data_IF_691676125327
#
_entry.id   IF_691676125327
#
_cell.length_a   1.000
_cell.length_b   1.000
_cell.length_c   1.000
_cell.angle_alpha   90.00
_cell.angle_beta   90.00
_cell.angle_gamma   90.00
#
_symmetry.space_group_name_H-M   'P 1'
#
loop_
_entity.id
_entity.type
_entity.pdbx_description
1 polymer ?
#
# COMPACT_ATOMS: atom_id res chain seq x y z
N UNK A 1 18.11 -36.52 33.45
CA UNK A 1 18.36 -35.37 34.30
C UNK A 1 18.91 -34.21 33.48
N UNK A 2 18.09 -33.25 33.01
CA UNK A 2 18.83 -32.26 32.31
C UNK A 2 18.78 -31.88 30.63
N UNK A 3 17.94 -31.88 30.05
CA UNK A 3 18.52 -30.99 28.48
C UNK A 3 18.61 -29.63 28.96
N UNK A 4 20.09 -29.14 28.35
CA UNK A 4 20.38 -27.85 27.86
C UNK A 4 20.19 -26.93 26.47
N UNK A 5 19.16 -26.97 26.03
CA UNK A 5 18.56 -26.32 24.71
C UNK A 5 19.48 -24.90 25.17
N UNK A 6 20.52 -24.34 24.89
CA UNK A 6 20.61 -23.20 24.56
C UNK A 6 19.76 -22.29 23.21
N UNK A 7 19.10 -21.96 23.94
CA UNK A 7 17.69 -21.20 22.65
C UNK A 7 18.91 -19.70 22.92
N UNK A 8 19.83 -19.30 22.04
CA UNK A 8 20.01 -18.43 20.97
C UNK A 8 18.73 -18.06 20.70
N UNK A 9 17.36 -17.30 21.31
CA UNK A 9 16.52 -16.60 20.41
C UNK A 9 17.18 -15.12 19.96
N UNK A 10 17.26 -16.15 18.23
CA UNK A 10 17.51 -14.91 17.44
C UNK A 10 15.87 -13.93 17.33
N UNK A 11 15.86 -12.97 17.77
CA UNK A 11 14.84 -11.92 17.63
C UNK A 11 14.98 -11.58 16.28
N UNK A 12 14.52 -12.18 15.15
CA UNK A 12 14.10 -11.64 13.75
C UNK A 12 13.29 -10.48 14.20
N UNK A 13 13.72 -9.94 13.48
CA UNK A 13 13.07 -7.75 13.10
C UNK A 13 11.93 -8.69 12.58
N UNK A 14 10.41 -9.37 12.87
CA UNK A 14 9.78 -9.42 11.45
C UNK A 14 9.58 -8.17 10.78
N UNK A 15 10.56 -7.39 10.35
CA UNK A 15 9.79 -6.13 8.99
C UNK A 15 8.72 -6.47 8.61
N UNK A 16 7.72 -5.65 9.45
CA UNK A 16 6.03 -5.72 9.07
C UNK A 16 6.20 -5.16 7.69
N UNK A 17 5.52 -5.60 6.66
CA UNK A 17 5.90 -5.02 5.38
C UNK A 17 4.06 -4.13 5.19
N UNK A 18 4.73 -2.89 4.86
CA UNK A 18 3.58 -1.53 5.62
C UNK A 18 2.93 -1.56 4.15
N UNK A 19 1.77 -2.05 3.49
CA UNK A 19 1.21 -1.91 2.17
C UNK A 19 -0.10 -1.14 2.18
N UNK A 20 0.58 0.15 1.15
CA UNK A 20 -0.48 1.19 0.83
C UNK A 20 -1.58 0.96 -0.12
N UNK A 21 -2.86 0.61 -0.33
CA UNK A 21 -3.78 0.88 -1.13
C UNK A 21 -4.59 1.99 -1.34
N UNK A 22 -4.19 2.30 -1.94
CA UNK A 22 -5.10 3.78 -3.06
C UNK A 22 -6.60 2.99 -3.38
N UNK A 23 -7.46 3.73 -3.62
CA UNK A 23 -8.84 3.03 -3.91
C UNK A 23 -9.43 2.03 -3.35
N UNK A 24 -8.85 1.64 -2.33
CA UNK A 24 -9.36 0.50 -1.32
C UNK A 24 -10.56 0.25 -0.91
N UNK A 25 -11.52 1.51 -1.34
CA UNK A 25 -13.12 1.28 -1.23
C UNK A 25 -13.56 0.86 -2.33
N UNK A 26 -12.86 0.51 -3.33
CA UNK A 26 -13.39 0.40 -4.56
C UNK A 26 -13.79 -1.24 -5.06
N UNK A 27 -14.31 -1.68 -6.05
CA UNK A 27 -14.57 -2.79 -6.20
C UNK A 27 -13.29 -3.71 -6.00
N UNK A 28 -12.03 -3.73 -6.76
CA UNK A 28 -10.88 -4.26 -6.55
C UNK A 28 -10.43 -4.32 -5.16
N UNK A 29 -10.47 -2.91 -4.74
CA UNK A 29 -9.71 -2.82 -3.28
C UNK A 29 -10.50 -3.69 -2.27
N UNK A 30 -11.87 -4.14 -2.53
CA UNK A 30 -12.90 -4.44 -1.54
C UNK A 30 -12.68 -6.40 -1.96
N UNK A 31 -11.95 -6.79 -2.77
CA UNK A 31 -11.91 -7.89 -3.48
C UNK A 31 -10.64 -8.53 -2.45
N UNK A 32 -9.18 -7.20 -2.59
CA UNK A 32 -8.14 -7.47 -1.83
C UNK A 32 -8.07 -7.40 -0.49
N UNK A 33 -9.19 -7.00 0.31
CA UNK A 33 -9.40 -7.23 1.69
C UNK A 33 -9.73 -8.23 2.35
N UNK A 34 -10.80 -8.85 0.90
CA UNK A 34 -11.42 -10.28 1.09
C UNK A 34 -10.63 -11.54 1.30
N UNK A 35 -9.42 -11.34 0.53
CA UNK A 35 -8.55 -11.97 -0.15
C UNK A 35 -7.65 -12.21 1.17
N UNK A 36 -7.36 -10.92 1.37
CA UNK A 36 -6.42 -10.91 3.25
C UNK A 36 -6.39 -11.90 4.00
N UNK A 37 -7.94 -11.02 4.36
CA UNK A 37 -8.44 -12.34 5.58
C UNK A 37 -8.72 -13.56 5.68
N UNK A 38 -8.59 -13.81 4.18
CA UNK A 38 -8.42 -15.66 3.88
C UNK A 38 -6.80 -16.27 3.73
N UNK A 39 -6.26 -15.34 3.39
CA UNK A 39 -4.94 -15.53 3.37
C UNK A 39 -3.46 -15.71 4.47
N UNK A 40 -3.07 -17.12 4.54
CA UNK A 40 -2.56 -17.12 6.37
C UNK A 40 -0.77 -16.67 6.36
N UNK A 41 -0.71 -15.90 4.56
CA UNK A 41 0.62 -15.77 4.35
C UNK A 41 0.76 -14.14 4.20
N UNK A 42 -0.66 -13.68 5.27
CA UNK A 42 -0.57 -12.19 4.89
C UNK A 42 -0.10 -12.19 6.61
N UNK A 43 0.24 -13.06 7.44
CA UNK A 43 0.72 -12.80 8.86
C UNK A 43 1.71 -11.32 9.02
N UNK A 44 2.47 -11.26 8.00
CA UNK A 44 4.23 -10.01 7.74
C UNK A 44 3.18 -9.18 7.45
N UNK A 45 2.02 -8.58 7.10
CA UNK A 45 2.10 -7.20 6.44
C UNK A 45 0.89 -6.63 7.04
N UNK A 46 1.27 -5.46 6.87
CA UNK A 46 -0.42 -4.27 7.56
C UNK A 46 -0.59 -3.85 6.63
N UNK A 47 -1.53 -3.49 5.98
CA UNK A 47 -2.30 -3.22 4.67
C UNK A 47 -3.20 -1.93 5.04
N UNK A 48 -3.48 -0.82 4.50
CA UNK A 48 -3.70 0.70 4.56
C UNK A 48 -4.15 0.79 3.40
N UNK A 49 -5.54 0.70 4.18
CA UNK A 49 -6.67 0.95 2.57
C UNK A 49 -7.27 2.41 2.63
N UNK A 50 -6.54 3.24 1.76
CA UNK A 50 -7.51 4.67 1.55
C UNK A 50 -8.45 4.62 1.11
N UNK A 51 -9.60 5.67 1.31
CA UNK A 51 -10.48 6.21 0.97
C UNK A 51 -10.09 7.59 0.43
N UNK A 52 -11.38 8.21 -0.27
CA UNK A 52 -11.39 9.82 -0.77
C UNK A 52 -11.39 10.79 0.26
N UNK A 53 -11.15 9.71 1.24
CA UNK A 53 -11.34 11.08 2.30
C UNK A 53 -10.33 11.25 3.13
N UNK A 54 -9.64 10.37 3.32
CA UNK A 54 -7.80 9.94 3.46
C UNK A 54 -7.01 11.52 2.53
N UNK A 55 -8.11 11.88 1.68
CA UNK A 55 -7.20 12.92 0.78
C UNK A 55 -6.99 13.23 -0.61
N UNK A 56 -7.14 14.09 -0.96
CA UNK A 56 -7.30 13.74 -2.43
C UNK A 56 -5.78 13.82 -3.21
N UNK A 57 -5.47 12.64 -3.63
CA UNK A 57 -4.31 12.04 -4.46
C UNK A 57 -3.31 12.87 -5.27
N UNK A 58 -4.74 13.69 -6.10
CA UNK A 58 -4.11 14.86 -7.06
C UNK A 58 -3.41 15.70 -6.79
N UNK A 59 -3.84 15.96 -5.25
CA UNK A 59 -2.96 17.24 -4.63
C UNK A 59 -1.73 16.72 -3.87
N UNK A 60 -0.45 17.32 -4.13
CA UNK A 60 0.64 16.89 -3.79
C UNK A 60 1.01 16.76 -2.18
N UNK A 61 0.74 17.71 -1.69
CA UNK A 61 0.98 17.90 -0.26
C UNK A 61 -0.28 17.42 0.53
N UNK A 62 -1.15 17.26 0.01
CA UNK A 62 -1.91 15.47 0.82
C UNK A 62 -1.64 14.39 0.76
N UNK A 63 -0.75 14.00 -0.89
CA UNK A 63 -0.37 13.01 -1.10
C UNK A 63 0.91 12.58 -0.16
N UNK A 64 1.67 13.57 -0.23
CA UNK A 64 2.70 13.76 1.10
C UNK A 64 2.51 13.09 2.09
N UNK A 65 1.45 14.09 3.05
CA UNK A 65 1.38 14.05 4.11
C UNK A 65 0.88 12.35 4.32
N UNK A 66 0.00 11.87 3.80
CA UNK A 66 -0.27 10.60 3.68
C UNK A 66 1.11 9.35 3.78
N UNK A 67 2.08 9.54 2.66
CA UNK A 67 2.96 9.40 2.90
C UNK A 67 3.51 9.29 4.49
N UNK A 68 3.64 10.69 5.05
CA UNK A 68 4.62 10.85 5.41
C UNK A 68 3.70 10.07 7.02
N UNK A 69 2.53 10.26 7.11
CA UNK A 69 1.54 9.40 8.12
C UNK A 69 1.93 8.29 8.45
N UNK A 70 1.58 7.57 7.08
CA UNK A 70 1.72 6.00 7.02
C UNK A 70 2.79 5.29 6.65
N UNK A 71 4.06 6.14 6.00
CA UNK A 71 5.54 5.37 5.95
C UNK A 71 5.53 3.97 5.07
N UNK A 72 4.78 4.07 4.10
CA UNK A 72 4.98 2.61 3.79
C UNK A 72 6.06 1.82 2.88
N UNK A 73 5.99 0.52 2.99
CA UNK A 73 6.93 0.64 2.60
C UNK A 73 6.61 -0.09 1.08
N UNK A 74 5.56 -0.41 1.10
CA UNK A 74 5.28 -1.17 -0.87
C UNK A 74 3.81 -0.45 -1.13
N UNK A 75 3.04 -0.11 -2.17
CA UNK A 75 1.73 0.59 -2.62
C UNK A 75 1.25 -0.11 -4.07
N UNK A 76 0.14 -0.65 -3.54
CA UNK A 76 -0.88 -0.52 -4.59
C UNK A 76 -2.05 0.32 -4.87
N UNK A 77 -1.70 0.85 -6.35
CA UNK A 77 -2.40 2.08 -6.96
C UNK A 77 -3.46 1.64 -7.70
N UNK A 78 -4.77 1.53 -6.73
CA UNK A 78 -5.77 1.43 -7.17
C UNK A 78 -6.68 2.77 -8.02
N UNK A 79 -6.23 3.82 -6.74
CA UNK A 79 -7.03 4.91 -7.52
C UNK A 79 -6.58 5.46 -8.43
N UNK A 80 -7.49 5.04 -9.96
CA UNK A 80 -8.06 5.44 -11.24
C UNK A 80 -9.16 5.14 -11.24
N UNK A 81 -9.36 6.35 -12.09
CA UNK A 81 -10.84 6.44 -13.14
C UNK A 81 -11.43 5.37 -13.62
N UNK A 82 -11.17 3.81 -12.82
CA UNK A 82 -12.20 2.83 -12.84
C UNK A 82 -13.39 2.73 -12.82
N UNK A 83 -13.99 3.43 -13.56
CA UNK A 83 -15.27 3.95 -13.20
C UNK A 83 -16.68 2.55 -13.06
N UNK A 84 -16.22 1.69 -12.23
CA UNK A 84 -16.67 0.00 -11.42
C UNK A 84 -17.15 -0.59 -12.84
N UNK A 85 -18.04 -1.25 -12.15
CA UNK A 85 -18.14 -2.94 -13.02
C UNK A 85 -19.11 -1.77 -14.01
N UNK A 86 -20.12 -0.54 -14.53
CA UNK A 86 -20.90 -0.19 -14.70
C UNK A 86 -20.31 1.42 -15.46
N UNK A 87 -19.98 1.92 -15.35
CA UNK A 87 -19.04 2.98 -15.69
C UNK A 87 -18.15 2.82 -16.51
N UNK A 88 -17.14 1.53 -16.90
CA UNK A 88 -16.52 1.10 -17.78
C UNK A 88 -17.42 0.36 -18.85
N UNK A 89 -18.49 0.11 -18.99
CA UNK A 89 -19.80 -0.60 -19.75
C UNK A 89 -20.27 -0.02 -20.82
N UNK A 90 -20.42 1.46 -20.04
CA UNK A 90 -20.66 3.41 -20.64
C UNK A 90 -19.75 4.00 -21.60
N UNK A 91 -18.39 3.60 -21.33
CA UNK A 91 -17.53 4.71 -22.53
C UNK A 91 -16.24 3.06 -22.88
N UNK A 92 -16.07 3.81 -24.27
CA UNK A 92 -15.15 3.11 -24.99
C UNK A 92 -13.77 3.63 -24.10
N UNK A 93 -13.02 2.20 -23.25
CA UNK A 93 -11.89 2.16 -22.78
C UNK A 93 -11.11 3.40 -23.61
N UNK A 94 -11.01 4.78 -22.49
CA UNK A 94 -10.24 5.36 -23.61
C UNK A 94 -8.74 5.88 -22.13
N UNK A 95 -7.75 5.32 -22.66
CA UNK A 95 -6.35 5.01 -21.48
C UNK A 95 -6.81 6.27 -20.36
N UNK A 96 -6.89 6.18 -19.42
CA UNK A 96 -6.63 7.97 -18.68
C UNK A 96 -5.56 8.48 -18.87
N UNK A 97 -5.37 9.39 -19.59
CA UNK A 97 -4.74 9.96 -20.27
C UNK A 97 -3.30 10.69 -19.41
N UNK A 98 -4.20 10.80 -18.15
CA UNK A 98 -3.70 11.45 -17.25
C UNK A 98 -3.21 10.66 -16.04
N UNK A 99 -2.80 9.87 -15.41
CA UNK A 99 -2.33 8.89 -14.56
C UNK A 99 -1.40 9.92 -13.36
N UNK A 100 -1.86 10.11 -12.67
CA UNK A 100 -2.01 10.68 -11.07
C UNK A 100 -0.30 10.39 -10.64
N UNK A 101 0.71 11.31 -10.94
CA UNK A 101 2.72 10.84 -10.65
C UNK A 101 3.01 10.91 -9.10
N UNK A 102 1.93 11.60 -8.08
CA UNK A 102 2.09 11.74 -7.43
C UNK A 102 2.41 10.55 -6.41
N UNK A 103 1.40 9.78 -6.51
CA UNK A 103 1.89 8.52 -5.94
C UNK A 103 3.09 7.40 -6.12
N UNK A 104 3.53 7.52 -7.38
CA UNK A 104 4.74 7.05 -7.46
C UNK A 104 5.96 8.18 -7.53
N UNK A 105 5.90 9.27 -7.21
CA UNK A 105 7.02 10.32 -6.68
C UNK A 105 7.13 9.89 -5.89
N UNK A 106 6.13 9.96 -4.56
CA UNK A 106 6.28 9.88 -2.94
C UNK A 106 6.41 8.42 -3.02
N UNK A 107 6.26 7.56 -3.74
CA UNK A 107 6.60 6.12 -3.39
C UNK A 107 8.38 6.22 -3.55
N UNK A 108 8.69 6.42 -4.48
CA UNK A 108 10.08 6.43 -5.04
C UNK A 108 11.12 7.52 -4.05
N UNK A 109 10.53 8.10 -3.39
CA UNK A 109 10.81 9.42 -2.42
C UNK A 109 10.97 8.74 -1.01
N UNK A 110 10.30 8.34 -0.83
CA UNK A 110 10.40 7.68 0.53
C UNK A 110 11.04 5.95 0.42
N UNK A 111 11.36 5.52 -0.62
CA UNK A 111 12.37 4.52 -0.54
C UNK A 111 14.32 5.21 -0.23
N UNK A 112 13.89 6.31 -0.47
CA UNK A 112 15.20 7.09 -0.19
C UNK A 112 15.55 7.19 1.34
N UNK A 113 14.15 7.73 1.72
CA UNK A 113 14.18 7.74 3.25
C UNK A 113 14.19 6.46 4.11
N UNK A 114 14.02 5.38 3.61
CA UNK A 114 14.16 4.03 4.36
C UNK A 114 15.80 3.76 4.25
N UNK A 115 16.81 4.46 3.11
CA UNK A 115 17.89 4.02 3.01
C UNK A 115 18.54 4.92 4.30
N UNK A 116 19.32 4.43 5.35
CA UNK A 116 19.86 5.11 6.27
C UNK A 116 21.22 6.08 5.36
N UNK A 117 21.80 6.95 5.97
CA UNK A 117 23.10 7.65 5.69
C UNK A 117 24.16 5.98 4.88
N UNK A 118 24.14 5.96 4.02
CA UNK A 118 25.44 5.21 3.15
C UNK A 118 26.68 5.27 4.01
N UNK A 119 27.52 4.57 4.16
CA UNK A 119 28.38 4.25 5.24
C UNK A 119 29.91 5.02 4.44
#
# INVERSE_FOLDING_TARGET
>A
MGQTFSDEGQFEAICTKRILVTGGTGLVGKGIQAAIKKDPLAADESYIFLSSRDGDLRDKEATRAIFRRHRPTHVIHLAALVGGLFANQRRKVTPNPNPNPNVQREARSGEDDLRGPEP
#
